data_IF_711948038146
#
_entry.id   IF_711948038146
#
_cell.length_a   1.000
_cell.length_b   1.000
_cell.length_c   1.000
_cell.angle_alpha   90.00
_cell.angle_beta   90.00
_cell.angle_gamma   90.00
#
_symmetry.space_group_name_H-M   'P 1'
#
loop_
_entity.id
_entity.type
_entity.pdbx_description
1 polymer ?
#
# COMPACT_ATOMS: atom_id res chain seq x y z
N UNK A 1 -38.27 6.28 -8.07
CA UNK A 1 -38.08 6.16 -6.61
C UNK A 1 -37.57 4.68 -6.25
N UNK A 2 -38.21 4.07 -6.92
CA UNK A 2 -37.89 2.46 -6.87
C UNK A 2 -36.63 1.74 -6.35
N UNK A 3 -35.65 2.64 -7.80
CA UNK A 3 -34.19 2.63 -7.76
C UNK A 3 -33.13 2.87 -5.93
N UNK A 4 -33.99 3.80 -5.60
CA UNK A 4 -33.23 4.14 -3.85
C UNK A 4 -33.19 3.21 -3.55
N UNK A 5 -34.70 2.71 -2.89
CA UNK A 5 -35.22 1.92 -1.80
C UNK A 5 -34.61 0.65 -2.44
N UNK A 6 -34.35 0.33 -3.55
CA UNK A 6 -33.80 -0.86 -3.64
C UNK A 6 -32.30 -0.87 -3.13
N UNK A 7 -31.45 0.01 -3.46
CA UNK A 7 -29.99 0.16 -3.36
C UNK A 7 -29.91 0.50 -2.08
N UNK A 8 -30.99 0.96 -1.08
CA UNK A 8 -30.66 0.96 0.54
C UNK A 8 -30.59 -0.54 1.05
N UNK A 9 -31.78 -0.94 0.76
CA UNK A 9 -32.30 -2.64 0.62
C UNK A 9 -30.70 -3.42 0.43
N UNK A 10 -30.04 -3.09 -0.66
CA UNK A 10 -28.84 -3.38 -1.20
C UNK A 10 -27.47 -4.09 -0.25
N UNK A 11 -27.29 -2.09 0.08
CA UNK A 11 -26.58 -1.67 1.35
C UNK A 11 -27.14 -2.27 2.97
N UNK A 12 -27.91 -2.37 3.12
CA UNK A 12 -28.77 -2.89 4.08
C UNK A 12 -27.99 -4.48 4.53
N UNK A 13 -28.35 -5.43 3.71
CA UNK A 13 -28.51 -6.78 3.63
C UNK A 13 -26.72 -6.80 3.42
N UNK A 14 -25.62 -5.81 3.00
CA UNK A 14 -24.38 -5.79 2.60
C UNK A 14 -23.45 -5.57 4.47
N UNK A 15 -23.79 -4.72 4.95
CA UNK A 15 -23.72 -4.46 5.95
C UNK A 15 -24.22 -5.61 7.03
N UNK A 16 -25.25 -5.92 6.97
CA UNK A 16 -25.73 -7.30 7.86
C UNK A 16 -24.61 -8.51 7.79
N UNK A 17 -24.32 -8.54 6.30
CA UNK A 17 -23.16 -9.99 6.15
C UNK A 17 -21.83 -9.46 6.62
N UNK A 18 -21.42 -8.05 7.61
CA UNK A 18 -19.96 -7.62 8.22
C UNK A 18 -19.23 -7.16 6.73
N UNK A 19 -19.83 -6.85 5.28
CA UNK A 19 -18.65 -6.39 4.71
C UNK A 19 -18.18 -5.17 5.17
N UNK A 20 -16.83 -4.79 5.20
CA UNK A 20 -16.42 -3.32 5.09
C UNK A 20 -17.77 -2.29 4.39
N UNK A 21 -17.52 -1.47 5.35
CA UNK A 21 -18.14 -0.33 4.85
C UNK A 21 -17.72 0.58 3.83
N UNK A 22 -16.46 0.65 3.41
CA UNK A 22 -15.62 1.25 1.87
C UNK A 22 -15.92 0.21 1.37
N UNK A 23 -16.16 -1.03 1.16
CA UNK A 23 -16.43 -1.66 -0.37
C UNK A 23 -17.83 -1.81 -0.56
N UNK A 24 -19.05 -1.78 0.81
CA UNK A 24 -20.31 -1.12 0.67
C UNK A 24 -20.64 0.07 -0.15
N UNK A 25 -20.21 0.55 0.36
CA UNK A 25 -20.17 2.58 -0.07
C UNK A 25 -19.59 2.33 -1.75
N UNK A 26 -18.53 1.71 -2.13
CA UNK A 26 -18.00 1.17 -3.28
C UNK A 26 -19.04 0.38 -4.54
N UNK A 27 -19.58 -0.42 -4.06
CA UNK A 27 -20.50 -1.20 -4.57
C UNK A 27 -21.63 -0.65 -5.01
N UNK A 28 -22.58 0.07 -4.12
CA UNK A 28 -23.85 0.81 -4.06
C UNK A 28 -23.40 1.90 -5.00
N UNK A 29 -22.17 2.35 -5.05
CA UNK A 29 -22.18 3.69 -5.94
C UNK A 29 -22.28 3.34 -7.09
N UNK A 30 -21.52 2.09 -7.39
CA UNK A 30 -21.23 1.22 -9.16
C UNK A 30 -22.46 0.48 -9.18
N UNK A 31 -23.44 0.14 -8.57
CA UNK A 31 -24.81 -0.28 -8.93
C UNK A 31 -25.62 1.03 -9.28
N UNK A 32 -25.26 2.13 -8.82
CA UNK A 32 -26.14 3.26 -9.04
C UNK A 32 -25.86 3.45 -9.73
N UNK A 33 -24.50 3.47 -10.57
CA UNK A 33 -23.99 4.15 -11.90
C UNK A 33 -24.52 3.62 -13.37
N UNK A 34 -24.49 2.04 -13.02
CA UNK A 34 -25.24 1.19 -13.79
C UNK A 34 -26.92 1.35 -14.01
N UNK A 35 -27.90 1.84 -12.68
CA UNK A 35 -28.63 1.52 -13.13
C UNK A 35 -29.00 2.90 -13.83
N UNK A 36 -28.26 3.82 -13.77
CA UNK A 36 -28.81 4.97 -14.50
C UNK A 36 -28.33 4.70 -15.70
N UNK A 37 -26.72 4.57 -16.09
CA UNK A 37 -26.74 4.03 -17.56
C UNK A 37 -27.55 3.02 -18.12
N UNK A 38 -28.30 2.12 -17.39
CA UNK A 38 -29.49 1.16 -18.15
C UNK A 38 -30.64 1.92 -18.25
N UNK A 39 -31.10 2.69 -17.36
CA UNK A 39 -32.35 3.86 -17.72
C UNK A 39 -31.76 4.77 -18.85
N UNK A 40 -30.51 5.61 -18.65
CA UNK A 40 -30.63 6.23 -20.19
C UNK A 40 -30.23 5.73 -21.55
N UNK A 41 -29.70 4.27 -21.55
CA UNK A 41 -29.34 3.60 -22.90
C UNK A 41 -30.33 3.30 -23.47
N UNK A 42 -31.73 2.97 -22.92
CA UNK A 42 -32.54 2.76 -23.62
C UNK A 42 -33.29 4.03 -24.24
N UNK A 43 -33.20 5.00 -24.31
CA UNK A 43 -33.34 6.18 -25.08
C UNK A 43 -32.82 6.00 -26.60
N UNK A 44 -31.52 5.20 -26.76
CA UNK A 44 -31.14 5.28 -28.33
C UNK A 44 -31.96 4.38 -29.22
N UNK A 45 -33.26 4.69 -29.50
CA UNK A 45 -34.39 4.19 -30.72
C UNK A 45 -33.13 3.66 -31.80
N UNK A 46 -32.71 2.60 -32.37
CA UNK A 46 -32.06 2.00 -33.26
C UNK A 46 -32.86 2.67 -34.20
N UNK A 47 -33.38 4.40 -34.93
CA UNK A 47 -33.82 4.96 -35.50
C UNK A 47 -33.26 4.75 -37.23
N UNK A 48 -32.66 3.35 -37.83
CA UNK A 48 -32.21 3.53 -39.07
C UNK A 48 -32.85 4.32 -39.58
N UNK A 49 -32.81 5.61 -40.31
CA UNK A 49 -33.73 6.89 -41.12
C UNK A 49 -34.11 5.82 -42.22
N UNK A 50 -35.58 5.29 -42.33
CA UNK A 50 -35.89 5.14 -43.57
C UNK A 50 -36.73 6.78 -44.16
N UNK A 51 -35.86 7.24 -45.22
CA UNK A 51 -36.56 8.53 -46.00
C UNK A 51 -37.71 8.16 -46.40
N UNK A 52 -38.66 8.38 -45.56
CA UNK A 52 -39.90 8.26 -46.25
C UNK A 52 -41.19 9.87 -46.47
N UNK A 53 -41.58 10.60 -47.07
CA UNK A 53 -41.74 11.49 -47.13
C UNK A 53 -43.59 11.94 -46.84
N UNK A 54 -44.02 11.89 -45.36
CA UNK A 54 -45.51 11.74 -45.07
C UNK A 54 -45.97 12.38 -43.61
N UNK A 55 -47.16 12.78 -43.18
CA UNK A 55 -47.28 14.01 -42.72
C UNK A 55 -47.85 13.82 -40.98
N UNK A 56 -47.85 15.28 -40.88
CA UNK A 56 -48.19 15.88 -39.74
C UNK A 56 -49.40 15.15 -38.85
N UNK A 57 -49.32 14.55 -38.05
CA UNK A 57 -50.18 13.65 -37.07
C UNK A 57 -49.40 14.28 -35.30
N UNK A 58 -50.39 14.71 -35.02
CA UNK A 58 -50.26 15.40 -33.02
C UNK A 58 -49.94 13.93 -32.44
N UNK A 59 -49.02 14.16 -31.46
CA UNK A 59 -48.48 12.98 -30.65
C UNK A 59 -49.12 13.36 -29.46
N UNK A 60 -49.95 12.42 -28.69
CA UNK A 60 -50.39 12.33 -27.64
C UNK A 60 -49.28 12.34 -26.00
N UNK A 61 -49.47 12.93 -24.91
CA UNK A 61 -48.52 12.93 -23.55
C UNK A 61 -48.87 12.08 -23.11
N UNK A 62 -48.23 10.37 -23.70
CA UNK A 62 -48.04 8.89 -22.63
C UNK A 62 -46.61 8.81 -22.03
N UNK A 63 -45.53 9.74 -21.86
CA UNK A 63 -44.41 9.92 -21.53
C UNK A 63 -43.65 9.02 -20.36
N UNK A 64 -44.96 9.09 -19.40
CA UNK A 64 -44.53 9.15 -17.80
C UNK A 64 -45.02 8.07 -17.04
N UNK A 65 -45.79 7.12 -17.85
CA UNK A 65 -46.16 5.22 -17.75
C UNK A 65 -45.04 4.89 -18.28
N UNK A 66 -44.76 5.00 -19.46
CA UNK A 66 -43.30 4.13 -19.79
C UNK A 66 -42.74 4.25 -18.85
N UNK A 67 -41.83 5.38 -18.47
CA UNK A 67 -40.45 5.53 -17.46
C UNK A 67 -41.12 4.72 -16.24
N UNK A 68 -42.01 4.95 -15.35
CA UNK A 68 -42.04 4.04 -14.71
C UNK A 68 -42.25 2.26 -14.54
N UNK A 69 -42.84 1.94 -15.68
CA UNK A 69 -42.70 0.15 -16.05
C UNK A 69 -41.36 -0.23 -16.37
N UNK A 70 -40.45 0.77 -17.15
CA UNK A 70 -38.88 0.70 -17.23
C UNK A 70 -38.50 0.17 -16.19
N UNK A 71 -38.37 1.35 -14.96
CA UNK A 71 -37.43 1.38 -13.64
C UNK A 71 -37.91 0.04 -13.06
N UNK A 72 -38.99 -0.63 -13.48
CA UNK A 72 -39.73 -1.93 -12.55
C UNK A 72 -38.81 -2.88 -13.16
N UNK A 73 -39.29 -2.94 -14.33
CA UNK A 73 -38.05 -3.97 -15.19
C UNK A 73 -36.97 -4.04 -15.01
N UNK A 74 -36.23 -2.98 -15.13
CA UNK A 74 -34.73 -2.77 -14.67
C UNK A 74 -34.23 -3.49 -13.43
N UNK A 75 -35.13 -3.21 -12.27
CA UNK A 75 -34.88 -3.69 -11.07
C UNK A 75 -35.13 -5.27 -11.06
N UNK A 76 -36.82 -5.77 -11.38
CA UNK A 76 -36.85 -7.14 -11.79
C UNK A 76 -35.81 -7.59 -12.48
N UNK A 77 -34.66 -7.80 -13.75
CA UNK A 77 -33.64 -8.04 -14.35
C UNK A 77 -32.62 -8.09 -13.34
N UNK A 78 -32.11 -7.09 -12.59
CA UNK A 78 -31.03 -7.24 -11.22
C UNK A 78 -31.17 -8.19 -10.36
N UNK A 79 -32.59 -8.61 -10.03
CA UNK A 79 -32.93 -10.03 -9.20
C UNK A 79 -32.88 -9.01 -7.73
N UNK A 80 -33.05 -10.13 -6.63
CA UNK A 80 -33.64 -9.55 -5.24
C UNK A 80 -32.05 -8.96 -4.57
N UNK A 81 -32.21 -7.77 -3.68
CA UNK A 81 -31.01 -7.69 -2.78
C UNK A 81 -30.05 -8.63 -2.07
N UNK A 82 -31.04 -9.41 -1.76
CA UNK A 82 -30.29 -10.29 -0.72
C UNK A 82 -29.33 -11.51 -1.73
N UNK A 83 -29.67 -11.57 -2.84
CA UNK A 83 -28.89 -12.30 -4.29
C UNK A 83 -27.53 -11.68 -3.91
N UNK A 84 -27.32 -10.57 -4.68
CA UNK A 84 -26.88 -9.69 -4.78
C UNK A 84 -25.93 -9.65 -4.05
N UNK A 85 -26.36 -9.22 -2.86
CA UNK A 85 -25.40 -9.25 -1.57
C UNK A 85 -25.02 -10.34 -1.17
N UNK A 86 -25.19 -11.67 -1.71
CA UNK A 86 -24.76 -12.98 -1.76
C UNK A 86 -23.63 -13.19 -2.46
N UNK A 87 -23.88 -12.79 -3.87
CA UNK A 87 -22.99 -12.80 -4.92
C UNK A 87 -21.62 -12.21 -4.11
N UNK A 88 -22.35 -10.45 -4.26
CA UNK A 88 -21.24 -9.35 -3.96
C UNK A 88 -20.21 -10.06 -2.58
N UNK A 89 -20.74 -10.97 -1.72
CA UNK A 89 -19.58 -11.54 -0.32
C UNK A 89 -19.33 -12.19 -0.71
N UNK A 90 -19.83 -13.60 -2.10
CA UNK A 90 -18.92 -14.52 -2.57
C UNK A 90 -17.76 -14.53 -3.26
N UNK A 91 -17.84 -13.03 -3.81
CA UNK A 91 -17.01 -12.55 -4.64
C UNK A 91 -15.65 -11.70 -4.03
N UNK A 92 -16.37 -11.00 -2.95
CA UNK A 92 -15.55 -10.57 -1.95
C UNK A 92 -14.56 -11.44 -0.98
N UNK A 93 -15.32 -12.86 -0.78
CA UNK A 93 -14.67 -13.93 0.04
C UNK A 93 -13.58 -14.61 -0.88
N UNK A 94 -13.89 -14.25 -2.39
CA UNK A 94 -12.98 -15.37 -3.46
C UNK A 94 -11.62 -14.37 -3.71
N UNK A 95 -11.97 -12.98 -3.65
CA UNK A 95 -10.77 -12.07 -3.81
C UNK A 95 -9.91 -12.08 -3.10
N UNK A 96 -10.57 -12.20 -1.58
CA UNK A 96 -9.68 -12.31 -0.38
C UNK A 96 -8.18 -12.41 -0.54
N UNK A 97 -7.41 -12.20 -0.65
CA UNK A 97 -6.29 -13.04 -0.61
C UNK A 97 -5.84 -13.86 0.12
N UNK A 98 -4.93 -15.27 -0.28
CA UNK A 98 -4.82 -16.07 1.02
C UNK A 98 -3.96 -15.71 2.18
N UNK A 99 -3.15 -14.84 1.82
CA UNK A 99 -2.52 -14.18 2.63
C UNK A 99 -3.63 -13.78 4.14
N UNK A 100 -5.09 -13.07 3.66
CA UNK A 100 -5.85 -12.62 4.82
C UNK A 100 -6.92 -13.58 5.58
N UNK A 101 -6.38 -14.96 4.91
CA UNK A 101 -7.69 -15.96 5.51
C UNK A 101 -6.85 -16.68 6.79
N UNK A 102 -5.81 -16.63 7.06
CA UNK A 102 -4.95 -16.99 8.18
C UNK A 102 -4.33 -16.38 9.00
N UNK A 103 -4.72 -16.01 10.36
CA UNK A 103 -3.80 -15.15 11.31
C UNK A 103 -1.95 -15.58 11.24
N UNK A 104 -1.76 -16.88 10.95
CA UNK A 104 -0.49 -17.56 11.05
C UNK A 104 0.14 -16.85 9.73
N UNK A 105 -0.56 -16.87 8.38
CA UNK A 105 0.27 -16.18 7.37
C UNK A 105 0.34 -14.79 7.77
N UNK A 106 -0.58 -13.85 7.97
CA UNK A 106 -0.23 -13.04 8.60
C UNK A 106 1.22 -12.72 9.70
N UNK A 107 1.36 -13.41 10.90
CA UNK A 107 2.31 -13.56 11.51
C UNK A 107 3.64 -14.32 10.66
N UNK A 108 3.58 -15.08 9.66
CA UNK A 108 5.02 -15.30 9.36
C UNK A 108 5.13 -14.16 7.98
N UNK A 109 4.30 -12.96 7.63
CA UNK A 109 4.89 -11.85 6.80
C UNK A 109 5.42 -11.25 7.59
N UNK A 110 4.93 -10.93 8.56
CA UNK A 110 4.89 -9.48 9.55
C UNK A 110 6.22 -9.44 10.59
N UNK A 111 6.51 -10.85 10.98
CA UNK A 111 7.01 -11.29 11.98
C UNK A 111 8.77 -11.96 11.55
N UNK A 112 8.15 -12.89 9.97
CA UNK A 112 9.35 -13.63 10.14
C UNK A 112 10.38 -12.76 8.38
N UNK A 113 9.07 -12.38 7.59
CA UNK A 113 9.84 -11.52 6.17
C UNK A 113 10.39 -10.18 6.62
N UNK A 114 10.60 -9.40 7.65
CA UNK A 114 11.03 -7.88 7.68
C UNK A 114 12.82 -8.28 8.10
N UNK A 115 12.91 -9.55 8.59
CA UNK A 115 14.19 -9.80 9.00
C UNK A 115 15.09 -10.34 8.01
N UNK A 116 14.76 -11.16 6.75
CA UNK A 116 15.53 -11.47 5.19
C UNK A 116 15.25 -10.23 4.40
N UNK A 117 13.94 -9.74 4.51
CA UNK A 117 14.10 -8.43 3.96
C UNK A 117 15.30 -7.38 4.05
N UNK A 118 15.22 -7.27 5.43
CA UNK A 118 16.88 -6.04 5.83
C UNK A 118 18.25 -7.00 5.55
N UNK A 119 18.36 -8.42 5.69
CA UNK A 119 19.45 -8.65 5.31
C UNK A 119 19.71 -8.82 3.71
N UNK A 120 18.35 -8.60 3.11
CA UNK A 120 18.75 -8.76 1.67
C UNK A 120 19.24 -6.89 1.55
N UNK A 121 18.19 -6.08 1.97
CA UNK A 121 18.52 -4.56 1.76
C UNK A 121 19.78 -4.25 2.38
N UNK A 122 20.86 -4.55 3.30
CA UNK A 122 21.85 -4.51 3.28
C UNK A 122 22.56 -5.02 2.61
N UNK A 123 22.50 -6.44 1.92
CA UNK A 123 23.55 -6.80 0.76
C UNK A 123 23.52 -6.29 -0.29
N UNK A 124 22.23 -5.52 -1.07
CA UNK A 124 22.45 -4.48 -1.82
C UNK A 124 22.76 -3.25 -1.71
N UNK A 125 22.90 -2.21 -0.41
CA UNK A 125 23.58 -1.49 0.31
C UNK A 125 25.20 -1.72 -0.30
N UNK A 126 25.29 -2.46 0.75
CA UNK A 126 26.94 -2.71 0.56
C UNK A 126 27.08 -3.19 -1.34
N UNK A 127 26.72 -3.89 -1.86
CA UNK A 127 27.20 -3.97 -3.36
C UNK A 127 26.65 -2.51 -4.26
N UNK A 128 25.85 -2.02 -3.93
CA UNK A 128 25.65 -0.41 -4.17
C UNK A 128 26.90 0.22 -4.37
N UNK A 129 27.16 -0.20 -2.43
CA UNK A 129 28.45 1.12 -2.27
C UNK A 129 29.78 0.87 -2.71
N UNK A 130 30.33 -0.80 -2.81
CA UNK A 130 31.29 -0.86 -3.64
C UNK A 130 31.59 -1.03 -4.99
N UNK A 131 30.19 -1.18 -5.57
CA UNK A 131 30.45 -0.69 -7.10
C UNK A 131 29.99 0.27 -7.73
N UNK A 132 30.09 1.81 -6.80
CA UNK A 132 30.04 2.68 -6.73
C UNK A 132 31.70 3.56 -6.69
N UNK A 133 31.80 2.68 -5.84
CA UNK A 133 33.99 2.55 -5.47
C UNK A 133 34.43 2.20 -6.56
N UNK A 134 34.33 1.19 -6.99
CA UNK A 134 35.06 0.04 -8.25
C UNK A 134 34.52 1.09 -9.47
N UNK A 135 33.81 2.14 -9.36
CA UNK A 135 33.63 2.98 -10.44
C UNK A 135 34.18 3.99 -10.54
N UNK A 136 34.26 4.55 -9.71
CA UNK A 136 34.78 5.92 -9.21
C UNK A 136 36.23 5.68 -9.62
N UNK A 137 37.16 4.28 -9.25
CA UNK A 137 38.51 4.03 -9.54
C UNK A 137 38.60 3.84 -11.12
N UNK A 138 38.14 2.96 -11.80
CA UNK A 138 37.83 2.92 -12.97
C UNK A 138 38.11 4.51 -14.15
N UNK A 139 36.74 5.62 -13.24
CA UNK A 139 36.37 7.14 -13.82
C UNK A 139 38.15 7.71 -13.82
N UNK A 140 39.45 6.52 -13.05
CA UNK A 140 40.71 7.48 -12.84
C UNK A 140 40.47 8.71 -12.07
N UNK A 141 39.13 9.22 -11.30
CA UNK A 141 39.14 10.11 -10.06
C UNK A 141 40.50 9.99 -9.54
N UNK A 142 40.96 10.85 -8.95
CA UNK A 142 42.78 10.90 -8.50
C UNK A 142 42.24 10.54 -6.83
N UNK A 143 42.64 9.24 -5.93
CA UNK A 143 42.09 9.18 -4.36
C UNK A 143 42.70 10.58 -3.73
N UNK A 144 41.71 11.01 -3.81
CA UNK A 144 42.19 11.76 -2.51
C UNK A 144 42.94 11.61 -1.04
N UNK A 145 42.34 10.48 -0.80
CA UNK A 145 43.61 9.78 0.06
C UNK A 145 45.23 9.84 -0.65
N UNK A 146 45.20 9.84 -1.58
CA UNK A 146 47.11 9.36 -1.99
C UNK A 146 47.77 10.91 -1.95
N UNK A 147 47.05 12.16 -2.04
CA UNK A 147 47.58 13.30 -1.61
C UNK A 147 48.08 14.07 -0.29
N UNK A 148 46.95 13.93 0.63
CA UNK A 148 47.22 14.51 1.91
C UNK A 148 47.06 13.55 3.16
N UNK A 149 47.17 13.89 4.41
CA UNK A 149 47.23 13.19 5.69
C UNK A 149 45.41 12.91 5.81
N UNK A 150 44.93 12.23 6.04
CA UNK A 150 44.08 11.69 6.33
C UNK A 150 42.82 12.21 7.05
N UNK A 151 41.95 13.42 6.21
CA UNK A 151 41.22 14.31 6.92
C UNK A 151 40.40 14.13 7.69
N UNK A 152 40.20 15.09 8.61
CA UNK A 152 38.73 14.93 9.41
C UNK A 152 37.43 14.39 9.06
N UNK A 153 37.87 15.61 7.65
CA UNK A 153 36.55 15.32 6.65
C UNK A 153 35.95 13.89 5.77
N UNK A 154 37.14 13.65 5.49
CA UNK A 154 37.24 12.13 5.11
C UNK A 154 36.73 10.92 6.36
N UNK A 155 37.52 11.26 7.41
CA UNK A 155 36.78 10.26 8.07
C UNK A 155 34.90 10.22 8.63
N UNK A 156 34.84 11.70 8.63
CA UNK A 156 33.27 12.09 9.32
C UNK A 156 32.43 11.11 7.75
N UNK A 157 33.03 12.37 6.23
CA UNK A 157 32.01 11.59 5.15
C UNK A 157 32.17 9.81 4.93
N UNK A 158 32.86 9.17 5.49
CA UNK A 158 33.10 7.92 5.56
C UNK A 158 32.23 7.00 7.31
N UNK A 159 31.82 7.66 7.74
CA UNK A 159 31.15 7.20 8.85
C UNK A 159 29.63 7.52 8.76
N UNK A 160 29.28 8.61 8.22
CA UNK A 160 27.95 9.15 7.17
C UNK A 160 27.79 8.29 6.40
N UNK A 161 28.84 7.85 5.13
CA UNK A 161 27.77 6.54 4.14
C UNK A 161 27.69 5.28 5.12
N UNK A 162 28.71 5.13 5.88
CA UNK A 162 28.38 3.67 6.47
C UNK A 162 26.92 4.14 7.13
N UNK A 163 26.32 5.09 8.00
CA UNK A 163 25.23 5.08 8.39
C UNK A 163 23.88 5.33 7.44
N UNK A 164 24.22 5.67 6.61
CA UNK A 164 23.39 5.86 5.42
C UNK A 164 23.30 4.49 4.81
N UNK A 165 24.55 3.70 4.51
CA UNK A 165 24.27 2.29 4.33
C UNK A 165 23.43 1.13 5.37
N UNK A 166 23.53 1.68 6.82
CA UNK A 166 22.74 0.62 7.83
C UNK A 166 21.18 0.98 7.81
N UNK A 167 21.18 2.32 7.99
CA UNK A 167 19.87 3.01 7.76
C UNK A 167 18.54 3.10 6.94
N UNK A 168 19.14 3.49 5.75
CA UNK A 168 18.54 3.74 4.45
C UNK A 168 17.85 2.21 3.93
N UNK A 169 18.18 0.55 3.90
CA UNK A 169 17.44 -0.17 4.00
C UNK A 169 16.64 -0.42 5.28
N UNK A 170 16.69 0.00 6.48
CA UNK A 170 16.14 -0.26 7.85
C UNK A 170 14.88 0.56 7.27
N UNK A 171 14.80 1.87 6.90
CA UNK A 171 14.11 3.13 6.57
C UNK A 171 13.10 2.21 5.12
N UNK A 172 13.31 1.78 4.27
CA UNK A 172 12.95 1.76 3.09
C UNK A 172 12.13 0.18 3.56
N UNK A 173 12.48 -0.76 4.29
CA UNK A 173 12.19 -1.96 4.77
C UNK A 173 10.95 -1.78 5.61
N UNK A 174 10.79 -1.11 6.58
CA UNK A 174 9.66 -0.12 7.10
C UNK A 174 8.95 0.42 6.69
N UNK A 175 8.98 1.42 5.64
CA UNK A 175 8.14 2.09 4.48
C UNK A 175 7.26 0.85 3.71
N UNK A 176 8.18 -0.16 3.44
CA UNK A 176 7.45 -1.05 2.78
C UNK A 176 6.52 -1.77 3.60
N UNK A 177 6.92 -2.56 4.67
CA UNK A 177 5.93 -3.42 5.09
C UNK A 177 4.40 -2.70 6.00
N UNK A 178 4.92 -1.09 6.25
CA UNK A 178 4.05 -0.36 6.62
C UNK A 178 2.94 0.07 5.34
N UNK A 179 3.23 0.13 4.05
CA UNK A 179 2.59 -0.25 2.85
C UNK A 179 1.90 -1.44 2.40
N UNK A 180 2.30 -2.50 2.49
CA UNK A 180 2.16 -3.61 2.58
C UNK A 180 0.59 -3.73 3.82
N UNK A 181 0.95 -3.14 4.61
CA UNK A 181 0.03 -3.70 6.69
C UNK A 181 -1.13 -2.78 5.90
N UNK A 182 -1.00 -1.10 4.83
CA UNK A 182 -2.40 -0.84 4.66
C UNK A 182 -3.52 -1.40 3.52
N UNK A 183 -2.08 -1.77 2.48
CA UNK A 183 -2.96 -2.82 1.36
C UNK A 183 -3.71 -4.10 1.97
N UNK A 184 -3.50 -4.64 3.06
CA UNK A 184 -3.93 -6.47 3.61
C UNK A 184 -4.95 -5.82 4.57
N UNK A 185 -5.04 -4.36 4.26
CA UNK A 185 -6.68 -4.20 5.69
C UNK A 185 -6.28 -4.84 7.06
N UNK A 186 -5.07 -5.24 7.11
CA UNK A 186 -4.88 -5.99 8.38
C UNK A 186 -4.44 -4.60 9.37
N UNK A 187 -4.95 -4.21 10.52
CA UNK A 187 -5.21 -3.01 11.42
C UNK A 187 -3.61 -2.91 11.90
N UNK A 188 -3.63 -1.50 11.73
CA UNK A 188 -1.82 -0.63 11.24
C UNK A 188 -1.12 -0.97 12.33
N UNK A 189 -1.43 -2.09 13.42
CA UNK A 189 -0.35 -2.56 14.48
C UNK A 189 0.39 -3.32 14.13
N UNK A 190 0.15 -4.59 12.86
CA UNK A 190 0.75 -5.50 11.58
C UNK A 190 2.25 -5.01 11.49
N UNK A 191 2.06 -3.47 11.29
CA UNK A 191 2.84 -2.31 10.59
C UNK A 191 3.97 -2.08 11.74
N UNK A 192 3.25 -1.68 12.39
CA UNK A 192 4.29 -1.90 13.63
C UNK A 192 4.77 -2.66 13.93
N UNK A 193 4.52 -3.79 14.13
CA UNK A 193 5.39 -5.08 15.07
C UNK A 193 6.82 -5.04 13.58
N UNK A 194 5.95 -5.54 12.76
CA UNK A 194 7.35 -5.02 11.53
C UNK A 194 8.52 -4.50 11.82
N UNK A 195 7.40 -2.75 12.10
CA UNK A 195 8.34 -1.76 12.27
C UNK A 195 9.73 -1.92 13.53
N UNK A 196 8.97 -2.45 14.60
CA UNK A 196 9.85 -3.13 15.80
C UNK A 196 10.94 -3.99 15.74
N UNK A 197 10.45 -5.00 15.02
CA UNK A 197 11.34 -5.93 15.04
C UNK A 197 12.35 -5.26 13.63
N UNK A 198 12.09 -4.50 12.51
CA UNK A 198 13.10 -3.82 12.22
C UNK A 198 14.20 -3.15 12.96
N UNK A 199 13.49 -1.98 13.83
CA UNK A 199 14.22 -1.25 14.61
C UNK A 199 14.82 -2.28 15.71
N UNK A 200 14.21 -3.07 16.36
CA UNK A 200 15.50 -4.09 16.94
C UNK A 200 16.72 -4.73 16.24
N UNK A 201 16.23 -5.23 15.34
CA UNK A 201 17.66 -5.54 14.64
C UNK A 201 18.21 -4.62 14.15
N UNK A 202 17.93 -3.97 13.82
CA UNK A 202 18.80 -2.49 13.14
C UNK A 202 19.85 -1.98 14.32
N UNK A 203 19.02 -1.86 15.79
CA UNK A 203 19.81 -1.56 17.11
C UNK A 203 21.14 -2.16 16.89
N UNK A 204 20.54 -3.92 16.92
CA UNK A 204 21.65 -4.90 17.15
C UNK A 204 22.70 -4.75 16.24
N UNK A 205 22.28 -4.28 14.71
CA UNK A 205 23.37 -4.24 13.85
C UNK A 205 24.59 -3.27 14.39
N UNK A 206 25.48 -3.50 13.92
CA UNK A 206 27.16 -2.96 14.10
C UNK A 206 28.10 -3.11 12.80
N UNK A 207 28.23 -1.88 12.12
CA UNK A 207 29.11 -1.88 11.05
C UNK A 207 30.35 -1.19 11.78
N UNK A 208 31.63 -1.84 11.55
CA UNK A 208 33.10 -2.00 11.69
C UNK A 208 33.75 -1.66 10.67
N UNK A 209 34.63 -1.03 10.12
CA UNK A 209 35.61 -0.81 9.26
C UNK A 209 37.20 -0.53 9.95
N UNK A 210 37.69 -1.77 9.75
CA UNK A 210 39.45 -1.67 10.04
C UNK A 210 40.12 -1.28 8.88
N UNK A 211 40.76 -0.16 8.63
CA UNK A 211 41.46 0.43 7.75
C UNK A 211 42.78 -0.65 7.89
N UNK A 212 43.41 -0.57 6.85
CA UNK A 212 45.02 -0.94 6.48
C UNK A 212 45.55 0.01 6.39
N UNK A 213 47.03 0.15 6.41
CA UNK A 213 47.92 0.84 5.72
C UNK A 213 48.44 0.06 4.29
N UNK A 214 48.31 -1.21 4.60
CA UNK A 214 48.41 -1.81 3.02
C UNK A 214 47.19 -2.28 2.04
N UNK A 215 47.60 -2.04 0.89
CA UNK A 215 46.46 -2.31 0.16
C UNK A 215 45.85 -3.38 0.09
N UNK A 216 44.26 -3.12 -0.17
CA UNK A 216 43.95 -4.52 -0.61
C UNK A 216 43.48 -5.21 0.77
N UNK A 217 43.89 -4.60 2.43
CA UNK A 217 44.17 -5.36 3.46
C UNK A 217 42.85 -4.42 4.78
N UNK A 218 42.14 -3.29 3.96
CA UNK A 218 41.37 -2.61 4.63
C UNK A 218 39.92 -3.84 4.62
N UNK A 219 39.07 -3.96 5.95
CA UNK A 219 37.77 -4.90 5.92
C UNK A 219 36.59 -4.41 6.46
N UNK A 220 35.64 -4.61 6.06
CA UNK A 220 34.34 -3.91 6.15
C UNK A 220 33.71 -5.21 7.15
N UNK A 221 32.75 -4.87 7.99
CA UNK A 221 32.38 -6.20 8.66
C UNK A 221 30.84 -5.60 9.34
N UNK A 222 30.29 -6.20 8.96
CA UNK A 222 28.82 -6.40 9.39
C UNK A 222 28.16 -7.09 10.16
N UNK A 223 28.28 -6.99 11.43
CA UNK A 223 27.96 -7.90 12.59
C UNK A 223 26.68 -7.63 13.15
N UNK A 224 25.96 -8.71 14.32
CA UNK A 224 25.15 -8.38 15.69
C UNK A 224 25.73 -8.41 17.06
N UNK A 225 25.64 -7.14 17.41
CA UNK A 225 25.83 -6.55 18.84
C UNK A 225 25.12 -7.45 19.70
N UNK A 226 25.83 -7.95 20.59
CA UNK A 226 24.76 -9.06 21.51
C UNK A 226 25.46 -8.87 22.84
N UNK A 227 25.43 -7.80 24.10
CA UNK A 227 25.39 -7.96 25.53
C UNK A 227 26.22 -7.09 25.86
N UNK A 228 26.71 -5.93 25.25
CA UNK A 228 27.53 -4.04 25.76
C UNK A 228 26.34 -3.57 26.13
N UNK A 229 26.29 -2.45 26.53
CA UNK A 229 25.39 -1.48 27.05
C UNK A 229 25.06 -0.58 26.21
N UNK A 230 23.74 -0.57 25.81
CA UNK A 230 23.36 0.06 24.21
C UNK A 230 23.75 1.90 24.48
N UNK A 231 24.97 1.86 23.50
CA UNK A 231 25.76 3.68 22.92
C UNK A 231 24.50 3.81 23.41
N UNK A 232 24.45 5.14 22.78
CA UNK A 232 23.18 6.28 22.88
C UNK A 232 23.15 6.13 21.24
N UNK A 233 24.04 6.00 20.60
CA UNK A 233 23.84 6.32 19.03
C UNK A 233 23.07 5.12 18.59
N UNK A 234 22.90 3.75 18.97
CA UNK A 234 21.93 2.31 19.06
C UNK A 234 20.74 2.85 19.01
N UNK A 235 20.63 4.13 20.21
CA UNK A 235 18.70 4.68 20.23
C UNK A 235 18.93 5.17 19.22
N UNK A 236 19.41 6.30 18.30
CA UNK A 236 19.03 6.90 16.84
C UNK A 236 18.57 5.85 15.81
N UNK A 237 18.90 4.75 15.98
CA UNK A 237 19.19 3.33 14.53
C UNK A 237 17.84 2.99 15.14
N UNK A 238 17.63 2.65 16.58
CA UNK A 238 16.23 2.18 16.60
C UNK A 238 14.90 2.98 16.24
N UNK A 239 15.49 4.21 16.86
CA UNK A 239 14.02 5.21 16.73
C UNK A 239 13.45 5.31 15.16
N UNK A 240 14.60 5.64 14.43
CA UNK A 240 14.13 5.52 12.96
C UNK A 240 12.89 4.78 12.49
N UNK A 241 13.19 3.76 12.11
CA UNK A 241 12.24 2.38 11.99
C UNK A 241 10.71 2.74 12.65
N UNK A 242 10.79 2.91 14.21
CA UNK A 242 9.71 2.84 15.01
C UNK A 242 9.11 4.31 14.55
N UNK A 243 9.73 5.54 14.12
CA UNK A 243 8.81 6.70 13.63
C UNK A 243 8.02 7.05 12.84
N UNK A 244 8.78 5.88 11.60
CA UNK A 244 8.05 5.43 10.15
C UNK A 244 6.83 5.42 10.77
N UNK A 245 6.62 3.91 11.50
CA UNK A 245 5.72 3.37 12.00
C UNK A 245 4.66 3.66 12.12
N UNK A 246 4.79 5.02 13.21
CA UNK A 246 4.10 5.32 14.28
C UNK A 246 3.71 6.68 13.38
N UNK A 247 4.34 7.43 12.78
CA UNK A 247 3.75 8.23 11.73
C UNK A 247 2.67 8.04 10.73
N UNK A 248 3.03 6.69 10.47
CA UNK A 248 2.18 5.93 9.30
C UNK A 248 0.77 5.51 10.07
N UNK A 249 0.77 5.13 11.47
CA UNK A 249 -0.16 5.12 11.93
C UNK A 249 -1.20 6.29 12.12
N UNK A 250 -0.52 7.17 12.32
CA UNK A 250 -1.20 8.69 12.68
C UNK A 250 -1.60 9.06 11.37
N UNK A 251 -1.19 8.89 10.63
CA UNK A 251 -2.18 9.79 9.47
C UNK A 251 -3.25 8.50 9.36
N UNK A 252 -3.32 7.48 9.26
CA UNK A 252 -4.34 6.50 8.96
C UNK A 252 -5.41 6.73 10.01
N UNK A 253 -5.04 7.34 11.72
CA UNK A 253 -6.11 7.69 12.24
C UNK A 253 -6.60 9.22 11.83
N UNK A 254 -6.22 9.99 10.99
CA UNK A 254 -6.36 11.59 11.10
C UNK A 254 -7.54 11.29 9.83
N UNK A 255 -7.69 10.31 8.78
CA UNK A 255 -8.23 9.91 7.88
C UNK A 255 -9.67 9.32 8.18
N UNK A 256 -9.66 8.85 9.54
CA UNK A 256 -11.11 7.68 10.31
C UNK A 256 -11.51 9.26 10.51
N UNK A 257 -10.89 10.09 11.73
CA UNK A 257 -11.30 11.39 12.19
C UNK A 257 -12.07 12.39 11.50
N UNK A 258 -12.01 12.75 9.96
CA UNK A 258 -12.18 13.70 9.31
C UNK A 258 -13.67 13.23 9.16
N UNK A 259 -14.34 14.22 9.84
CA UNK A 259 -16.31 13.87 9.66
C UNK A 259 -16.32 13.76 7.79
N UNK A 260 -16.67 12.69 7.63
CA UNK A 260 -17.54 13.01 5.94
C UNK A 260 -18.01 15.03 6.18
N UNK A 261 -17.34 15.55 5.01
CA UNK A 261 -17.90 16.98 4.92
C UNK A 261 -19.13 16.44 4.07
N UNK A 262 -20.43 16.87 5.04
CA UNK A 262 -21.76 16.79 4.30
C UNK A 262 -22.06 18.13 3.44
#
# INVERSE_FOLDING_TARGET
MLSRDWLKGVERELLSRSLPRQEVARLVAELADHLADALDGTLVPDVCPVEGPVPSLSVPSSKTEDVMSMEANVIESLGSPTEIASVAVREFQRRKPLLSRSWVAAACAFVLLPLPALVVGWGLALALAVGIAAGLEKLGIPDPAAAHAVSTGLVVGTYVVLYVILLAPAAGVSVLFVRLAKKTARAGRWGLVACAIVALATACARLDASFSELPGKSTLTLGLQIGDALPWSSLGQFLIPLAIGVLALWRQQGRLSSPAAV
#
